data_IF_640866164928
#
_entry.id   IF_640866164928
#
_cell.length_a   1.000
_cell.length_b   1.000
_cell.length_c   1.000
_cell.angle_alpha   90.00
_cell.angle_beta   90.00
_cell.angle_gamma   90.00
#
_symmetry.space_group_name_H-M   'P 1'
#
loop_
_entity.id
_entity.type
_entity.pdbx_description
1 polymer ?
#
# COMPACT_ATOMS: atom_id res chain seq x y z
N UNK A 1 -46.10 8.05 24.08
CA UNK A 1 -46.23 7.32 25.81
C UNK A 1 -46.43 7.83 26.65
N UNK A 2 -46.94 8.22 27.36
CA UNK A 2 -47.83 9.07 28.89
C UNK A 2 -47.10 8.23 30.10
N UNK A 3 -46.41 8.67 30.71
CA UNK A 3 -45.62 8.35 32.43
C UNK A 3 -46.66 9.59 33.27
N UNK A 4 -47.37 8.30 34.13
CA UNK A 4 -48.23 9.24 35.13
C UNK A 4 -47.34 9.35 36.63
N UNK A 5 -46.94 10.92 36.92
CA UNK A 5 -46.58 11.28 38.31
C UNK A 5 -47.53 11.23 39.12
N UNK A 6 -47.15 11.08 40.58
CA UNK A 6 -47.89 11.12 41.86
C UNK A 6 -49.20 11.99 41.98
N UNK A 7 -49.16 13.11 41.43
CA UNK A 7 -50.25 13.81 42.00
C UNK A 7 -51.21 14.22 40.98
N UNK A 8 -51.56 13.02 40.44
CA UNK A 8 -53.58 13.14 39.59
C UNK A 8 -53.54 13.59 38.37
N UNK A 9 -52.51 14.99 38.06
CA UNK A 9 -53.28 15.43 37.10
C UNK A 9 -52.90 15.03 35.84
N UNK A 10 -53.51 15.06 35.05
CA UNK A 10 -53.02 14.90 33.28
C UNK A 10 -52.52 15.98 32.25
N UNK A 11 -51.05 15.85 32.41
CA UNK A 11 -50.70 17.10 31.21
C UNK A 11 -50.72 16.63 29.89
N UNK A 12 -51.07 17.21 29.05
CA UNK A 12 -51.38 16.96 27.73
C UNK A 12 -50.13 17.81 27.51
N UNK A 13 -49.18 17.46 26.80
CA UNK A 13 -47.94 18.04 25.98
C UNK A 13 -48.31 18.15 24.73
N UNK A 14 -48.56 19.34 24.29
CA UNK A 14 -49.10 20.28 23.26
C UNK A 14 -47.88 20.30 22.57
N UNK A 15 -47.38 20.33 21.16
CA UNK A 15 -46.28 20.52 20.55
C UNK A 15 -46.68 21.86 19.31
N UNK A 16 -45.82 22.93 19.94
CA UNK A 16 -46.17 24.54 19.04
C UNK A 16 -45.53 24.12 17.69
N UNK A 17 -46.73 24.15 16.70
CA UNK A 17 -46.20 24.27 15.49
C UNK A 17 -45.90 25.61 15.11
N UNK A 18 -44.84 25.99 14.45
CA UNK A 18 -44.18 27.40 14.03
C UNK A 18 -44.43 27.29 12.97
N UNK A 19 -45.06 28.81 11.94
CA UNK A 19 -45.51 29.25 10.71
C UNK A 19 -44.19 29.91 10.09
N UNK A 20 -43.40 30.06 9.11
CA UNK A 20 -42.95 30.48 8.09
C UNK A 20 -43.56 30.76 7.02
N UNK A 21 -44.10 31.86 7.14
CA UNK A 21 -44.32 33.11 5.96
C UNK A 21 -43.67 32.70 4.65
N UNK A 22 -44.47 32.37 3.52
CA UNK A 22 -44.16 33.08 2.20
C UNK A 22 -43.35 33.94 1.52
N UNK A 23 -41.82 34.05 0.95
CA UNK A 23 -41.59 35.38 0.63
C UNK A 23 -41.25 35.33 -0.70
N UNK A 24 -41.85 35.89 -1.66
CA UNK A 24 -41.85 35.61 -3.35
C UNK A 24 -40.39 37.07 -3.92
N UNK A 25 -39.38 36.23 -3.66
CA UNK A 25 -38.33 37.26 -4.53
C UNK A 25 -37.67 36.65 -5.92
N UNK A 26 -37.96 37.04 -6.66
CA UNK A 26 -37.97 36.87 -8.26
C UNK A 26 -36.65 36.79 -8.39
N UNK A 27 -35.35 35.99 -8.94
CA UNK A 27 -34.17 36.76 -9.84
C UNK A 27 -34.49 35.29 -10.71
N UNK A 28 -33.95 35.71 -12.26
CA UNK A 28 -33.84 34.89 -13.24
C UNK A 28 -32.86 34.15 -13.52
N UNK A 29 -33.21 32.71 -13.39
CA UNK A 29 -31.81 31.70 -13.83
C UNK A 29 -32.19 31.11 -15.32
N UNK A 30 -31.29 31.16 -15.85
CA UNK A 30 -31.63 30.69 -17.48
C UNK A 30 -31.53 28.97 -17.45
N UNK A 31 -32.51 28.62 -17.57
CA UNK A 31 -33.10 27.14 -17.86
C UNK A 31 -32.33 26.77 -18.81
N UNK A 32 -31.25 25.94 -18.79
CA UNK A 32 -30.93 25.07 -19.82
C UNK A 32 -31.92 23.33 -20.04
N UNK A 33 -32.57 23.58 -21.00
CA UNK A 33 -33.89 21.76 -20.79
C UNK A 33 -32.95 20.92 -20.63
N UNK A 34 -33.83 19.90 -19.99
CA UNK A 34 -33.15 18.99 -19.78
C UNK A 34 -34.13 18.12 -20.43
N UNK A 35 -33.73 17.67 -21.65
CA UNK A 35 -34.01 16.78 -22.76
C UNK A 35 -33.11 15.67 -23.14
N UNK A 36 -32.88 14.74 -22.98
CA UNK A 36 -32.46 13.07 -23.81
C UNK A 36 -32.03 12.23 -22.76
N UNK A 37 -32.85 11.50 -22.11
CA UNK A 37 -33.30 10.47 -21.48
C UNK A 37 -34.48 10.27 -22.55
N UNK A 38 -34.19 8.83 -23.17
CA UNK A 38 -34.95 8.00 -23.70
C UNK A 38 -34.31 8.44 -25.41
N UNK A 39 -33.40 7.43 -25.97
CA UNK A 39 -33.42 6.84 -27.68
C UNK A 39 -32.86 5.48 -27.08
N UNK A 40 -33.15 4.59 -26.45
CA UNK A 40 -32.76 3.67 -26.91
C UNK A 40 -34.03 2.53 -27.43
N UNK A 41 -33.96 2.75 -29.10
CA UNK A 41 -34.44 2.45 -29.61
C UNK A 41 -32.92 1.51 -30.54
N UNK A 42 -32.99 0.29 -30.63
CA UNK A 42 -32.13 -1.04 -30.85
C UNK A 42 -32.86 -1.00 -32.16
N UNK A 43 -31.51 -0.71 -33.66
CA UNK A 43 -31.67 -0.79 -34.49
C UNK A 43 -30.56 -2.71 -34.36
N UNK A 44 -31.83 -3.45 -34.66
CA UNK A 44 -31.21 -5.05 -34.52
C UNK A 44 -30.41 -5.55 -35.94
N UNK A 45 -29.74 -5.13 -36.50
CA UNK A 45 -29.11 -4.93 -37.62
C UNK A 45 -27.74 -5.01 -37.98
N UNK A 46 -27.01 -4.35 -36.66
CA UNK A 46 -25.27 -4.47 -37.41
C UNK A 46 -24.71 -4.50 -35.56
N UNK A 47 -24.60 -6.34 -35.33
CA UNK A 47 -23.88 -6.72 -34.44
C UNK A 47 -22.30 -6.25 -33.09
N UNK A 48 -22.81 -6.40 -32.28
CA UNK A 48 -21.77 -5.78 -31.27
C UNK A 48 -20.77 -5.20 -31.71
N UNK A 49 -20.70 -4.09 -31.62
CA UNK A 49 -19.36 -3.52 -31.39
C UNK A 49 -19.67 -2.26 -30.34
N UNK A 50 -18.46 -2.09 -29.08
CA UNK A 50 -19.04 -1.48 -27.64
C UNK A 50 -18.25 -0.50 -28.22
N UNK A 51 -19.51 1.06 -27.86
CA UNK A 51 -18.49 2.07 -27.95
C UNK A 51 -17.62 2.55 -26.94
N UNK A 52 -16.42 2.73 -27.46
CA UNK A 52 -15.17 3.29 -26.21
C UNK A 52 -15.65 4.96 -25.91
N UNK A 53 -15.80 5.11 -24.81
CA UNK A 53 -16.14 6.27 -24.20
C UNK A 53 -15.04 6.74 -23.36
N UNK A 54 -14.51 7.67 -23.72
CA UNK A 54 -13.17 8.04 -22.83
C UNK A 54 -13.52 8.53 -21.69
N UNK A 55 -12.84 8.32 -20.78
CA UNK A 55 -13.63 8.68 -19.08
C UNK A 55 -13.38 10.12 -18.78
N UNK A 56 -12.02 10.72 -19.80
CA UNK A 56 -12.19 12.31 -19.33
C UNK A 56 -12.83 13.38 -19.96
N UNK A 57 -13.41 13.06 -21.21
CA UNK A 57 -14.28 13.97 -21.26
C UNK A 57 -15.38 13.92 -22.13
N UNK A 58 -16.02 12.31 -21.81
CA UNK A 58 -17.35 12.07 -21.87
C UNK A 58 -17.81 11.55 -23.44
N UNK A 59 -17.10 12.40 -24.28
CA UNK A 59 -17.33 12.25 -25.88
C UNK A 59 -17.38 10.71 -26.25
N UNK A 60 -18.50 10.22 -27.21
CA UNK A 60 -18.45 9.32 -27.98
C UNK A 60 -17.67 9.36 -29.06
N UNK A 61 -16.69 9.52 -29.68
CA UNK A 61 -15.92 9.25 -30.72
C UNK A 61 -16.29 7.74 -31.46
N UNK A 62 -16.70 7.91 -32.39
CA UNK A 62 -16.98 6.91 -33.29
C UNK A 62 -14.96 6.10 -33.58
N UNK A 63 -15.00 4.73 -33.47
CA UNK A 63 -13.91 4.08 -33.75
C UNK A 63 -13.69 4.04 -35.39
N UNK A 64 -12.49 5.30 -35.55
CA UNK A 64 -12.05 5.39 -36.94
C UNK A 64 -11.85 4.18 -37.35
N UNK A 65 -12.37 3.96 -38.18
CA UNK A 65 -12.44 2.88 -39.31
C UNK A 65 -10.77 2.12 -39.53
N UNK A 66 -9.98 1.28 -39.10
CA UNK A 66 -8.73 0.77 -39.79
C UNK A 66 -9.12 0.69 -41.18
N UNK A 67 -8.79 1.18 -41.89
CA UNK A 67 -8.89 0.27 -43.31
C UNK A 67 -7.57 -0.57 -43.45
N UNK A 68 -7.69 -1.63 -43.04
CA UNK A 68 -6.92 -2.88 -43.22
C UNK A 68 -7.04 -2.66 -44.61
N UNK A 69 -6.01 -1.76 -45.27
CA UNK A 69 -5.48 -1.98 -46.60
C UNK A 69 -5.06 -3.50 -46.54
N UNK A 70 -6.21 -4.31 -46.97
CA UNK A 70 -6.05 -5.54 -47.74
C UNK A 70 -4.76 -5.74 -48.53
N UNK A 71 -3.23 -6.00 -48.06
CA UNK A 71 -2.50 -6.46 -49.02
C UNK A 71 -3.12 -7.64 -49.41
N UNK A 72 -3.37 -7.34 -50.42
CA UNK A 72 -3.28 -8.99 -51.86
C UNK A 72 -1.81 -9.77 -51.55
N UNK A 73 -1.99 -10.58 -50.66
CA UNK A 73 -0.97 -11.64 -50.22
C UNK A 73 -0.81 -12.18 -52.02
N UNK A 74 0.10 -11.45 -53.03
CA UNK A 74 0.70 -12.58 -53.48
C UNK A 74 1.32 -14.03 -53.11
N UNK A 75 0.82 -15.16 -53.01
CA UNK A 75 0.85 -16.57 -52.51
C UNK A 75 2.15 -17.16 -53.55
N UNK A 76 2.70 -16.33 -53.98
CA UNK A 76 4.17 -17.48 -55.21
C UNK A 76 4.99 -17.30 -54.80
N UNK A 77 5.91 -16.37 -53.60
CA UNK A 77 7.06 -16.34 -53.65
C UNK A 77 7.60 -17.23 -51.93
N UNK A 78 7.88 -18.01 -52.26
CA UNK A 78 8.22 -19.10 -51.11
C UNK A 78 9.75 -19.06 -50.26
N UNK A 79 10.01 -18.20 -50.38
CA UNK A 79 11.19 -17.77 -49.47
C UNK A 79 11.14 -17.39 -47.93
N UNK A 80 12.35 -17.64 -47.11
CA UNK A 80 12.44 -16.72 -45.82
C UNK A 80 11.63 -15.60 -45.56
N UNK A 81 11.04 -15.44 -44.37
CA UNK A 81 10.71 -14.01 -44.18
C UNK A 81 11.46 -12.94 -44.19
N UNK A 82 12.60 -12.50 -43.90
CA UNK A 82 13.79 -12.03 -43.66
C UNK A 82 14.51 -11.42 -45.26
N UNK A 83 14.44 -12.55 -46.58
CA UNK A 83 14.69 -12.34 -47.54
C UNK A 83 13.14 -11.70 -47.86
N UNK A 84 12.46 -11.71 -47.92
CA UNK A 84 11.05 -11.07 -47.90
C UNK A 84 10.69 -9.54 -47.92
N UNK A 85 11.50 -9.22 -46.77
CA UNK A 85 11.06 -7.90 -46.18
C UNK A 85 12.32 -7.30 -46.68
N UNK A 86 13.38 -7.65 -47.14
CA UNK A 86 14.56 -7.44 -47.44
C UNK A 86 14.03 -6.81 -49.32
N UNK A 87 13.77 -7.90 -50.13
CA UNK A 87 13.04 -7.32 -51.24
C UNK A 87 12.16 -6.21 -51.40
N UNK A 88 10.85 -6.33 -50.42
CA UNK A 88 10.19 -4.81 -50.23
C UNK A 88 11.16 -3.99 -49.94
N UNK A 89 11.76 -3.83 -48.90
CA UNK A 89 12.41 -2.62 -48.52
C UNK A 89 13.35 -1.95 -49.92
N UNK A 90 13.84 -2.94 -50.31
CA UNK A 90 14.27 -2.44 -51.48
C UNK A 90 14.08 -2.21 -53.06
N UNK A 91 12.85 -2.89 -53.29
CA UNK A 91 11.87 -2.80 -54.34
C UNK A 91 12.54 -3.58 -55.66
N UNK A 92 13.87 -4.48 -55.47
CA UNK A 92 14.50 -5.58 -55.85
C UNK A 92 14.67 -6.81 -55.46
N UNK A 93 14.14 -7.94 -56.59
CA UNK A 93 14.38 -9.13 -56.18
C UNK A 93 15.91 -9.50 -56.17
N UNK A 94 16.90 -9.24 -56.00
CA UNK A 94 17.93 -9.41 -55.57
C UNK A 94 18.61 -7.82 -55.05
N UNK A 95 18.19 -7.73 -53.85
CA UNK A 95 18.78 -6.77 -53.17
C UNK A 95 20.64 -6.83 -52.75
N UNK A 96 20.86 -5.52 -52.91
CA UNK A 96 22.74 -4.82 -52.39
C UNK A 96 22.94 -5.66 -50.98
N UNK A 97 24.22 -6.76 -50.96
CA UNK A 97 24.48 -7.16 -49.94
C UNK A 97 24.16 -8.82 -49.57
N UNK A 98 24.99 -9.29 -48.83
CA UNK A 98 25.56 -10.82 -48.55
C UNK A 98 24.40 -11.28 -47.80
N UNK A 99 23.19 -11.92 -48.16
CA UNK A 99 23.01 -12.72 -47.09
C UNK A 99 23.58 -12.98 -45.56
N UNK A 100 22.07 -13.03 -44.67
CA UNK A 100 22.63 -12.37 -43.41
C UNK A 100 23.77 -13.01 -43.04
N UNK A 101 25.13 -12.33 -42.80
CA UNK A 101 26.14 -12.68 -41.90
C UNK A 101 26.22 -13.59 -40.96
N UNK A 102 25.40 -13.56 -40.22
CA UNK A 102 25.20 -14.17 -39.07
C UNK A 102 24.08 -14.58 -39.27
N UNK A 103 24.48 -16.32 -39.37
CA UNK A 103 22.87 -17.32 -39.90
C UNK A 103 21.53 -17.21 -39.15
N UNK A 104 21.03 -18.31 -39.66
CA UNK A 104 19.70 -18.60 -39.66
C UNK A 104 18.93 -17.29 -37.81
N UNK A 105 18.51 -16.54 -37.78
CA UNK A 105 17.76 -16.07 -36.91
C UNK A 105 17.19 -17.02 -35.81
N UNK A 106 16.65 -16.37 -34.72
CA UNK A 106 15.96 -17.11 -33.78
C UNK A 106 14.74 -17.48 -34.45
N UNK A 107 14.04 -16.24 -35.03
CA UNK A 107 12.99 -16.11 -35.63
C UNK A 107 13.03 -17.14 -37.04
N UNK A 108 13.72 -17.57 -37.40
CA UNK A 108 13.51 -18.40 -38.62
C UNK A 108 13.29 -19.79 -38.30
N UNK A 109 14.65 -20.29 -36.81
CA UNK A 109 14.17 -21.44 -36.18
C UNK A 109 12.54 -21.82 -36.09
N UNK A 110 12.18 -20.92 -35.57
CA UNK A 110 10.30 -21.03 -34.57
C UNK A 110 9.66 -21.16 -35.95
N UNK A 111 9.99 -20.60 -36.87
CA UNK A 111 8.90 -20.40 -38.24
C UNK A 111 9.16 -22.42 -38.51
N UNK A 112 10.55 -22.62 -38.86
CA UNK A 112 10.46 -23.71 -39.47
C UNK A 112 9.84 -25.46 -39.08
N UNK A 113 9.78 -24.78 -37.54
CA UNK A 113 8.88 -26.20 -36.34
C UNK A 113 7.60 -26.49 -36.89
N UNK A 114 7.00 -26.12 -38.08
CA UNK A 114 6.10 -26.53 -38.60
C UNK A 114 5.51 -26.79 -39.97
N UNK A 115 6.42 -27.83 -40.83
CA UNK A 115 6.06 -28.57 -42.16
C UNK A 115 4.83 -29.25 -41.55
N UNK A 116 3.70 -29.16 -42.77
CA UNK A 116 2.52 -30.15 -42.81
C UNK A 116 3.70 -31.47 -43.80
N UNK A 117 3.35 -32.81 -42.47
CA UNK A 117 3.50 -34.29 -43.22
C UNK A 117 3.31 -34.32 -44.62
N UNK A 118 4.22 -34.61 -45.45
CA UNK A 118 4.23 -35.49 -46.52
C UNK A 118 5.02 -36.64 -46.82
N UNK A 119 4.49 -37.98 -47.24
CA UNK A 119 5.54 -38.90 -46.84
C UNK A 119 6.01 -38.50 -48.31
N UNK A 120 7.38 -39.31 -48.63
CA UNK A 120 8.32 -40.27 -49.21
C UNK A 120 9.83 -40.83 -48.79
N UNK A 121 10.10 -41.59 -48.70
CA UNK A 121 10.85 -42.80 -49.07
C UNK A 121 12.08 -42.36 -48.70
N UNK A 122 13.31 -43.10 -48.44
CA UNK A 122 14.88 -42.91 -48.16
C UNK A 122 15.23 -43.31 -49.48
N UNK A 123 16.46 -42.87 -49.56
CA UNK A 123 17.54 -43.76 -49.97
C UNK A 123 18.76 -43.55 -48.68
N UNK A 124 19.19 -44.68 -48.60
CA UNK A 124 20.55 -45.38 -47.76
C UNK A 124 21.85 -44.36 -48.90
N UNK A 125 22.74 -43.67 -47.96
CA UNK A 125 23.84 -43.38 -47.93
C UNK A 125 24.66 -42.30 -47.53
N UNK A 126 25.32 -42.88 -46.15
CA UNK A 126 26.25 -42.11 -46.15
C UNK A 126 26.19 -42.36 -44.22
N UNK A 127 26.77 -43.37 -43.63
CA UNK A 127 26.61 -43.79 -41.85
C UNK A 127 27.71 -44.36 -41.87
N UNK A 128 29.23 -43.91 -42.72
CA UNK A 128 30.55 -44.81 -42.54
C UNK A 128 31.68 -43.41 -42.36
N UNK A 129 30.89 -41.91 -41.70
CA UNK A 129 32.20 -40.79 -41.42
C UNK A 129 31.63 -40.30 -39.94
N UNK A 130 30.97 -40.92 -39.46
CA UNK A 130 31.32 -40.34 -37.97
C UNK A 130 31.54 -41.45 -36.77
N UNK A 131 31.44 -42.08 -36.74
CA UNK A 131 32.11 -43.00 -35.82
C UNK A 131 33.43 -43.08 -35.32
N UNK A 132 34.18 -42.43 -36.26
CA UNK A 132 35.58 -42.14 -35.87
C UNK A 132 36.14 -40.77 -34.60
N UNK A 133 35.24 -40.16 -34.51
CA UNK A 133 35.74 -38.73 -33.57
C UNK A 133 34.93 -38.79 -32.50
N UNK A 134 34.28 -39.73 -31.71
CA UNK A 134 33.80 -39.79 -30.49
C UNK A 134 34.54 -41.01 -29.94
N UNK A 135 35.55 -41.13 -29.58
CA UNK A 135 36.21 -41.89 -28.86
C UNK A 135 36.98 -41.21 -27.90
N UNK A 136 37.48 -40.04 -28.33
CA UNK A 136 38.44 -38.74 -27.42
C UNK A 136 37.72 -37.72 -26.97
N UNK A 137 37.08 -38.25 -25.71
CA UNK A 137 37.04 -37.14 -25.09
C UNK A 137 36.45 -37.82 -23.63
N UNK A 138 37.42 -38.28 -22.61
CA UNK A 138 36.84 -38.88 -21.94
C UNK A 138 36.53 -38.10 -20.94
N UNK A 139 35.06 -37.93 -20.37
CA UNK A 139 34.82 -37.54 -19.13
C UNK A 139 35.82 -37.63 -17.90
N UNK A 140 36.05 -35.77 -17.60
CA UNK A 140 36.28 -35.34 -16.47
C UNK A 140 35.47 -35.63 -15.62
N UNK A 141 34.69 -36.67 -15.28
CA UNK A 141 34.23 -36.37 -13.85
C UNK A 141 34.91 -35.94 -12.90
N UNK A 142 34.49 -34.70 -12.26
CA UNK A 142 34.98 -34.09 -10.93
C UNK A 142 34.59 -35.18 -9.98
N UNK A 143 35.16 -36.08 -9.44
CA UNK A 143 35.67 -36.91 -8.44
C UNK A 143 36.13 -36.39 -7.36
N UNK A 144 34.99 -36.06 -7.02
CA UNK A 144 35.62 -36.11 -5.19
C UNK A 144 33.97 -35.52 -4.43
N UNK A 145 33.01 -35.81 -4.03
CA UNK A 145 31.66 -36.21 -2.98
C UNK A 145 32.25 -37.34 -3.04
N UNK A 146 32.71 -37.52 -1.39
CA UNK A 146 32.73 -38.70 -0.70
C UNK A 146 31.32 -39.26 -0.85
N UNK A 147 31.23 -40.42 -1.99
CA UNK A 147 29.61 -41.40 -1.55
C UNK A 147 29.42 -42.17 -0.36
N UNK A 148 29.42 -41.45 0.65
CA UNK A 148 28.87 -42.67 1.80
C UNK A 148 28.18 -43.54 1.29
N UNK A 149 28.53 -44.65 2.33
CA UNK A 149 28.33 -46.48 1.43
C UNK A 149 26.39 -46.40 2.37
N UNK A 150 25.45 -45.51 2.33
CA UNK A 150 24.01 -44.63 2.70
C UNK A 150 23.39 -44.05 1.32
N UNK A 151 23.73 -43.99 0.56
CA UNK A 151 22.69 -43.68 -0.27
C UNK A 151 21.91 -44.86 -0.91
N UNK A 152 20.15 -44.64 -0.42
CA UNK A 152 18.98 -45.47 -1.14
C UNK A 152 18.74 -45.05 -1.92
N UNK A 153 18.12 -45.08 -3.02
CA UNK A 153 17.26 -44.63 -3.99
C UNK A 153 15.76 -44.84 -3.57
N UNK A 154 15.20 -43.64 -3.99
CA UNK A 154 13.94 -43.30 -3.26
C UNK A 154 12.99 -44.08 -4.60
N UNK A 155 12.07 -45.37 -3.85
CA UNK A 155 11.06 -45.80 -4.45
C UNK A 155 9.76 -44.87 -5.28
N UNK A 156 9.63 -44.31 -4.16
CA UNK A 156 8.25 -43.31 -4.63
C UNK A 156 8.71 -41.44 -4.50
N UNK A 157 7.92 -40.88 -5.15
CA UNK A 157 8.28 -39.23 -5.05
C UNK A 157 7.38 -38.66 -4.01
N UNK A 158 7.01 -39.44 -3.11
CA UNK A 158 6.47 -38.86 -2.01
C UNK A 158 7.08 -38.50 -1.09
N UNK A 159 7.05 -37.37 -0.45
CA UNK A 159 8.39 -37.37 0.89
C UNK A 159 10.11 -36.60 0.17
N UNK A 160 10.02 -36.47 -1.09
CA UNK A 160 11.41 -35.91 -1.73
C UNK A 160 11.33 -34.39 -1.89
N UNK A 161 12.16 -33.78 -1.56
CA UNK A 161 12.17 -32.22 -1.27
C UNK A 161 12.81 -31.99 -2.92
N UNK A 162 11.75 -31.25 -3.75
CA UNK A 162 11.97 -31.05 -4.59
C UNK A 162 12.98 -29.34 -4.50
N UNK A 163 14.01 -29.51 -5.82
CA UNK A 163 14.52 -28.63 -5.63
C UNK A 163 14.76 -28.00 -7.38
N UNK A 164 14.66 -26.66 -7.30
CA UNK A 164 14.89 -25.80 -8.71
C UNK A 164 13.32 -25.79 -8.66
N UNK A 165 13.28 -24.30 -9.57
CA UNK A 165 12.17 -24.53 -10.11
C UNK A 165 10.74 -24.41 -9.43
N UNK A 166 10.94 -24.05 -7.69
CA UNK A 166 9.33 -24.21 -7.07
C UNK A 166 8.95 -23.30 -6.47
N UNK A 167 9.16 -22.00 -7.45
CA UNK A 167 8.79 -20.82 -7.09
C UNK A 167 9.10 -19.60 -7.93
N UNK A 168 8.94 -18.42 -7.27
CA UNK A 168 9.40 -17.51 -7.85
C UNK A 168 10.73 -16.92 -7.33
N UNK A 169 11.85 -16.06 -7.61
CA UNK A 169 13.37 -16.16 -6.71
C UNK A 169 12.75 -15.33 -5.41
N UNK A 170 12.01 -14.62 -5.58
CA UNK A 170 10.98 -13.79 -4.35
C UNK A 170 10.15 -14.52 -3.21
N UNK A 171 10.13 -15.91 -3.63
CA UNK A 171 10.04 -17.12 -2.49
C UNK A 171 11.36 -17.17 -1.53
N UNK A 172 11.98 -17.30 -1.39
CA UNK A 172 13.09 -17.32 -0.80
C UNK A 172 13.21 -16.31 0.38
N UNK A 173 13.23 -16.31 1.77
CA UNK A 173 13.41 -15.72 2.86
C UNK A 173 14.07 -14.26 2.06
N UNK A 174 13.35 -13.36 2.82
CA UNK A 174 14.33 -11.94 3.14
C UNK A 174 15.54 -11.82 3.90
N UNK A 175 16.72 -11.67 3.04
CA UNK A 175 18.03 -11.48 3.98
C UNK A 175 17.46 -9.95 4.96
N UNK A 176 18.38 -10.00 5.42
CA UNK A 176 19.23 -8.78 6.74
C UNK A 176 19.06 -7.11 6.06
N UNK A 177 19.83 -7.14 4.86
CA UNK A 177 20.19 -6.24 3.64
C UNK A 177 19.01 -5.86 3.38
N UNK A 178 17.78 -6.78 3.19
CA UNK A 178 16.81 -6.38 2.15
C UNK A 178 15.84 -5.73 3.58
N UNK A 179 16.26 -5.15 4.88
CA UNK A 179 15.07 -4.63 5.91
C UNK A 179 15.06 -3.26 5.43
N UNK A 180 13.88 -3.27 5.27
CA UNK A 180 13.03 -1.95 5.32
C UNK A 180 12.77 -0.99 6.38
N UNK A 181 13.21 0.15 6.84
CA UNK A 181 13.27 1.28 7.62
C UNK A 181 12.14 2.01 7.43
N UNK A 182 11.08 2.23 7.94
CA UNK A 182 9.97 2.92 7.54
C UNK A 182 10.03 4.19 8.36
N UNK A 183 10.16 5.91 7.91
CA UNK A 183 10.18 7.24 8.53
C UNK A 183 9.08 6.79 9.29
N UNK A 184 7.74 6.62 9.12
CA UNK A 184 6.68 6.31 9.88
C UNK A 184 6.34 5.14 10.82
N UNK A 185 5.86 5.20 12.14
CA UNK A 185 5.57 4.12 12.54
C UNK A 185 4.78 2.80 11.42
N UNK A 186 5.50 1.70 11.86
CA UNK A 186 5.07 0.32 10.95
C UNK A 186 3.37 -0.11 11.37
N UNK A 187 2.65 -0.07 12.63
CA UNK A 187 1.48 0.14 12.81
C UNK A 187 0.81 1.88 13.12
N UNK A 188 -0.07 2.28 12.26
CA UNK A 188 -0.79 3.27 12.36
C UNK A 188 -1.93 3.29 13.66
N UNK A 189 -1.36 4.14 14.00
CA UNK A 189 -2.34 5.01 15.27
C UNK A 189 -4.09 4.67 15.12
N UNK A 190 -5.15 4.03 16.07
CA UNK A 190 -6.21 3.80 15.59
C UNK A 190 -7.17 4.82 16.66
N UNK A 191 -6.35 4.79 17.85
CA UNK A 191 -7.36 5.03 19.31
C UNK A 191 -6.83 6.67 18.98
N UNK A 192 -8.57 7.46 19.14
CA UNK A 192 -8.28 8.79 18.83
C UNK A 192 -7.38 9.50 20.01
N UNK A 193 -7.36 9.17 21.41
CA UNK A 193 -6.80 9.58 22.43
C UNK A 193 -5.06 9.59 22.01
N UNK A 194 -5.03 8.67 21.59
CA UNK A 194 -3.55 8.29 21.10
C UNK A 194 -3.25 9.24 19.69
N UNK A 195 -3.67 9.76 18.83
CA UNK A 195 -3.80 10.67 17.81
C UNK A 195 -3.75 11.82 18.93
N UNK A 196 -4.22 12.39 19.68
CA UNK A 196 -4.26 13.50 20.49
C UNK A 196 -3.09 13.57 21.02
N UNK A 197 -2.57 12.58 21.66
CA UNK A 197 -1.41 12.31 22.65
C UNK A 197 -0.07 12.77 20.90
N UNK A 198 -0.04 12.29 20.26
CA UNK A 198 0.95 12.29 18.96
C UNK A 198 0.88 14.37 18.51
N UNK A 199 -0.45 14.58 18.31
CA UNK A 199 -0.10 15.76 18.22
C UNK A 199 -0.53 17.49 18.85
N UNK A 200 -0.42 16.99 20.25
CA UNK A 200 0.37 17.42 21.49
C UNK A 200 1.54 17.48 21.75
N UNK A 201 2.19 15.96 21.61
CA UNK A 201 3.79 16.05 21.80
C UNK A 201 4.16 16.82 20.26
N UNK A 202 3.91 16.63 18.83
CA UNK A 202 3.86 17.03 17.89
C UNK A 202 4.40 19.19 18.29
N UNK A 203 2.81 19.29 18.95
CA UNK A 203 3.23 20.99 19.03
C UNK A 203 3.69 21.05 20.27
N UNK A 204 4.00 20.92 21.17
CA UNK A 204 5.25 20.92 22.31
C UNK A 204 6.51 21.10 21.70
N UNK A 205 6.97 19.67 20.79
CA UNK A 205 8.52 20.11 19.85
C UNK A 205 8.67 20.97 19.29
N UNK A 206 7.52 21.20 18.63
CA UNK A 206 7.27 22.63 17.76
C UNK A 206 7.86 23.56 18.57
N UNK A 207 6.90 24.36 19.23
CA UNK A 207 6.97 24.97 19.95
C UNK A 207 8.23 25.24 20.98
N UNK A 208 9.09 24.67 21.38
CA UNK A 208 10.51 24.31 21.86
C UNK A 208 11.33 24.59 20.54
N UNK A 209 11.26 24.43 19.19
CA UNK A 209 12.55 24.44 18.78
C UNK A 209 12.19 26.00 17.56
N UNK A 210 11.02 26.70 17.48
CA UNK A 210 11.14 27.53 17.39
C UNK A 210 11.34 28.92 18.56
N UNK A 211 11.33 28.36 19.78
CA UNK A 211 11.71 29.26 20.95
C UNK A 211 13.56 29.22 20.74
N UNK A 212 13.91 28.35 20.84
CA UNK A 212 15.52 27.89 20.13
C UNK A 212 15.95 28.59 19.25
N UNK A 213 14.87 28.67 18.51
CA UNK A 213 15.74 29.48 16.80
C UNK A 213 16.00 28.45 16.02
N UNK A 214 15.84 27.13 16.50
CA UNK A 214 16.17 25.53 15.45
C UNK A 214 16.05 25.28 14.15
N UNK A 215 16.41 24.81 13.33
CA UNK A 215 15.39 24.13 12.30
C UNK A 215 13.92 23.28 12.51
N UNK A 216 12.98 23.68 12.28
CA UNK A 216 11.95 23.12 12.88
C UNK A 216 11.90 21.32 12.14
N UNK A 217 12.71 21.21 11.40
CA UNK A 217 12.66 19.48 10.44
C UNK A 217 14.17 18.86 11.86
N UNK A 218 14.53 19.31 12.62
CA UNK A 218 15.68 18.33 12.99
C UNK A 218 15.00 17.63 13.90
N UNK A 219 13.59 17.81 14.32
CA UNK A 219 12.63 17.50 15.19
C UNK A 219 12.51 15.67 14.66
N UNK A 220 12.29 15.49 13.73
CA UNK A 220 11.87 14.06 13.17
C UNK A 220 12.96 13.23 13.12
N UNK A 221 14.17 13.49 13.16
CA UNK A 221 15.39 12.71 13.44
C UNK A 221 15.64 11.83 14.94
N UNK A 222 14.40 11.92 15.40
CA UNK A 222 14.38 12.05 16.73
C UNK A 222 13.09 10.76 16.82
N UNK A 223 13.04 9.67 16.43
CA UNK A 223 11.92 8.50 16.18
C UNK A 223 10.58 8.29 17.16
N UNK A 224 11.45 8.43 18.67
CA UNK A 224 10.34 8.10 19.87
C UNK A 224 11.37 8.67 21.00
N UNK A 225 10.99 9.74 22.02
CA UNK A 225 11.51 10.01 22.99
C UNK A 225 11.58 8.71 24.69
N UNK A 226 12.20 9.07 25.64
CA UNK A 226 12.42 8.25 26.40
C UNK A 226 11.01 8.44 27.26
N UNK A 227 10.52 7.51 28.36
CA UNK A 227 9.41 7.74 28.84
C UNK A 227 9.85 8.93 29.98
N UNK A 228 11.05 9.37 30.27
CA UNK A 228 11.24 10.53 31.07
C UNK A 228 11.15 11.81 30.48
N UNK A 229 11.58 12.25 29.53
CA UNK A 229 11.21 13.24 28.32
C UNK A 229 10.33 13.49 28.28
N UNK A 230 9.44 12.15 27.48
CA UNK A 230 7.68 12.37 27.39
C UNK A 230 7.21 12.87 28.62
N UNK A 231 7.00 12.33 29.63
CA UNK A 231 6.36 12.65 30.60
C UNK A 231 6.44 14.03 31.12
N UNK A 232 7.83 14.94 30.66
CA UNK A 232 7.94 15.94 30.93
C UNK A 232 7.05 17.10 29.93
N UNK A 233 7.30 16.51 28.36
CA UNK A 233 6.56 16.83 27.19
C UNK A 233 4.97 17.00 27.35
N UNK A 234 4.25 15.49 28.02
CA UNK A 234 2.89 15.54 28.16
C UNK A 234 2.71 16.40 29.17
N UNK A 235 3.38 17.08 30.48
CA UNK A 235 3.07 18.15 31.58
C UNK A 235 3.03 19.30 31.22
N UNK A 236 3.33 19.52 29.87
CA UNK A 236 3.39 21.20 29.51
C UNK A 236 2.04 21.09 28.68
N UNK A 237 1.81 22.54 29.01
CA UNK A 237 0.47 23.08 28.32
C UNK A 237 0.58 24.05 27.49
N UNK A 238 -0.35 24.21 26.54
CA UNK A 238 -0.45 25.34 25.45
C UNK A 238 -1.91 26.48 25.31
N UNK A 239 -1.15 27.52 25.45
CA UNK A 239 -2.10 28.42 25.46
C UNK A 239 -2.77 28.96 24.34
N UNK A 240 -3.84 28.50 24.42
CA UNK A 240 -4.88 29.05 22.99
C UNK A 240 -4.71 30.15 22.32
N UNK A 241 -4.83 30.51 20.83
CA UNK A 241 -4.21 31.15 19.84
C UNK A 241 -2.93 32.18 19.74
N UNK A 242 -2.16 31.41 20.56
CA UNK A 242 -0.39 31.98 20.64
C UNK A 242 0.10 31.95 19.78
N UNK A 243 1.22 32.53 19.51
CA UNK A 243 2.24 32.15 18.33
C UNK A 243 3.26 30.88 18.99
N UNK A 244 3.89 30.19 17.82
CA UNK A 244 4.37 28.85 18.44
C UNK A 244 5.34 29.29 19.02
N UNK A 245 5.99 30.03 19.32
CA UNK A 245 7.72 30.29 19.77
C UNK A 245 7.21 30.64 21.54
N UNK A 246 5.68 31.17 21.70
CA UNK A 246 5.33 31.84 23.23
C UNK A 246 4.53 31.48 23.94
N UNK A 247 3.87 30.53 23.07
CA UNK A 247 2.60 29.64 23.48
C UNK A 247 2.82 28.40 24.51
N UNK A 248 4.00 28.36 24.59
CA UNK A 248 4.38 27.20 25.84
C UNK A 248 4.38 27.12 27.03
N UNK A 249 3.70 27.52 28.38
CA UNK A 249 3.67 27.18 29.21
C UNK A 249 3.88 25.42 29.87
N UNK A 250 5.17 26.04 30.78
CA UNK A 250 5.43 24.61 31.33
C UNK A 250 4.76 24.50 32.90
N UNK A 251 5.31 23.47 33.53
CA UNK A 251 4.59 22.93 35.07
C UNK A 251 5.81 23.84 35.65
N UNK A 252 6.43 23.38 35.43
CA UNK A 252 8.12 23.91 36.52
C UNK A 252 9.20 24.50 36.01
N UNK A 253 9.88 25.27 36.34
CA UNK A 253 10.92 26.16 36.16
C UNK A 253 12.18 24.84 35.73
N UNK A 254 12.68 23.97 36.42
CA UNK A 254 13.09 22.68 36.36
C UNK A 254 13.21 21.92 34.85
N UNK A 255 11.52 21.19 34.59
CA UNK A 255 10.94 20.95 33.30
C UNK A 255 11.58 21.97 32.00
N UNK A 256 11.79 23.39 32.51
CA UNK A 256 11.74 24.21 31.01
C UNK A 256 13.59 23.85 30.54
N UNK A 257 14.44 23.93 31.85
CA UNK A 257 15.42 23.94 31.91
C UNK A 257 16.11 22.41 31.19
N UNK A 258 15.48 21.48 31.86
CA UNK A 258 15.41 19.91 30.78
C UNK A 258 15.17 19.78 30.03
N UNK A 259 13.78 20.24 29.29
CA UNK A 259 13.59 20.72 27.90
C UNK A 259 14.58 21.19 27.00
N UNK A 260 14.61 22.45 27.41
CA UNK A 260 15.50 23.12 26.89
C UNK A 260 17.41 22.39 26.50
N UNK A 261 17.60 21.73 27.43
CA UNK A 261 18.83 21.38 28.03
C UNK A 261 18.74 20.10 26.56
N UNK A 262 17.55 19.55 26.58
CA UNK A 262 17.58 18.11 25.50
C UNK A 262 17.42 18.64 24.32
N UNK A 263 16.63 19.73 23.86
CA UNK A 263 16.10 19.93 22.65
C UNK A 263 17.56 20.86 22.10
N UNK A 264 18.50 21.57 23.13
CA UNK A 264 19.92 22.19 22.62
C UNK A 264 20.43 21.21 21.52
N UNK A 265 20.80 19.91 22.08
CA UNK A 265 21.43 18.12 21.87
C UNK A 265 20.98 18.07 20.51
N UNK A 266 19.42 17.78 20.13
CA UNK A 266 18.72 18.05 19.05
C UNK A 266 19.15 18.59 17.62
N UNK A 267 19.69 18.71 17.09
CA UNK A 267 20.27 19.57 15.56
C UNK A 267 21.53 20.06 16.39
N UNK A 268 22.48 19.81 17.35
CA UNK A 268 23.87 20.06 17.53
C UNK A 268 24.66 19.11 16.24
N UNK A 269 24.67 19.79 15.34
CA UNK A 269 25.53 19.68 13.98
C UNK A 269 25.81 18.12 12.79
N UNK A 270 25.34 18.27 11.60
CA UNK A 270 26.20 18.21 10.23
C UNK A 270 26.46 19.18 9.28
N UNK A 271 27.28 20.43 9.54
CA UNK A 271 27.87 21.09 9.06
C UNK A 271 28.97 21.51 9.07
N UNK A 272 30.06 20.30 9.24
CA UNK A 272 31.37 20.56 9.49
C UNK A 272 32.15 19.23 8.64
N UNK A 273 31.80 18.88 7.49
CA UNK A 273 31.89 17.84 6.91
C UNK A 273 32.40 18.29 5.62
N UNK A 274 32.54 19.52 5.02
CA UNK A 274 33.56 19.53 3.57
C UNK A 274 34.20 20.64 3.73
N UNK A 275 35.58 20.52 4.19
CA UNK A 275 36.68 21.52 3.75
C UNK A 275 37.91 21.28 4.26
N UNK A 276 38.82 20.52 3.60
CA UNK A 276 40.05 20.14 3.76
C UNK A 276 40.89 19.32 5.07
N UNK A 277 40.77 18.21 4.95
CA UNK A 277 41.97 17.86 5.25
C UNK A 277 43.61 18.46 4.82
N UNK A 278 44.88 18.44 5.72
CA UNK A 278 45.44 17.53 6.06
C UNK A 278 46.46 17.44 7.13
N UNK A 279 46.14 16.64 8.06
CA UNK A 279 47.60 16.11 8.74
C UNK A 279 47.93 16.13 10.05
N UNK A 280 47.97 15.01 10.66
CA UNK A 280 48.86 14.56 12.27
C UNK A 280 48.86 16.05 13.55
N UNK A 281 48.33 14.99 14.49
CA UNK A 281 49.50 14.43 15.34
C UNK A 281 48.73 14.15 16.97
N UNK A 282 48.93 12.68 17.26
CA UNK A 282 48.69 12.12 18.21
C UNK A 282 47.35 11.35 18.79
N UNK A 283 47.72 9.88 19.08
CA UNK A 283 47.54 8.85 19.85
C UNK A 283 47.57 9.29 21.37
N UNK A 284 46.56 9.42 22.01
CA UNK A 284 46.60 8.79 23.31
C UNK A 284 45.22 8.95 24.09
N UNK A 285 44.63 7.81 25.17
CA UNK A 285 43.58 7.66 25.61
C UNK A 285 42.51 6.79 25.14
N UNK A 286 42.59 5.36 24.83
CA UNK A 286 41.84 4.79 24.85
C UNK A 286 41.93 3.62 26.60
N UNK A 287 40.69 3.12 26.91
CA UNK A 287 40.70 2.59 28.45
C UNK A 287 40.46 3.75 29.44
N UNK A 288 38.71 4.07 29.35
CA UNK A 288 37.90 3.61 30.66
C UNK A 288 36.46 3.42 30.74
N UNK A 289 35.69 2.46 31.08
CA UNK A 289 34.30 2.05 31.21
C UNK A 289 33.81 0.99 29.98
N UNK A 290 34.38 -0.23 29.50
CA UNK A 290 33.20 -1.06 29.61
C UNK A 290 33.10 -1.74 31.21
N UNK A 291 32.18 -1.85 31.61
CA UNK A 291 31.57 -2.35 32.73
C UNK A 291 30.32 -2.06 32.97
N UNK A 292 28.83 -2.41 32.88
CA UNK A 292 27.99 -2.51 33.82
C UNK A 292 26.99 -2.99 32.69
N UNK A 293 26.93 -3.82 32.03
CA UNK A 293 25.87 -4.84 32.28
C UNK A 293 25.52 -5.90 32.47
N UNK A 294 24.49 -5.52 33.43
CA UNK A 294 23.82 -7.04 34.47
C UNK A 294 23.31 -6.33 35.58
N UNK A 295 21.78 -6.02 35.40
CA UNK A 295 20.62 -5.99 36.47
C UNK A 295 19.49 -5.72 35.49
N UNK A 296 18.82 -5.54 34.93
CA UNK A 296 17.63 -5.46 34.44
C UNK A 296 17.13 -6.81 33.41
N UNK A 297 16.79 -7.78 33.82
CA UNK A 297 16.22 -9.21 32.75
C UNK A 297 14.72 -8.47 33.14
N UNK A 298 14.13 -7.75 31.68
CA UNK A 298 13.21 -7.12 31.81
C UNK A 298 12.73 -7.95 30.69
N UNK A 299 12.35 -9.40 30.91
CA UNK A 299 11.99 -10.24 30.08
C UNK A 299 11.27 -9.38 28.79
N UNK A 300 12.16 -9.64 27.47
CA UNK A 300 11.16 -9.29 25.94
C UNK A 300 10.09 -9.79 26.00
N UNK A 301 9.10 -9.69 26.49
CA UNK A 301 7.62 -9.90 25.95
C UNK A 301 7.43 -9.08 24.67
N UNK A 302 7.31 -10.39 23.35
CA UNK A 302 6.66 -10.05 22.57
C UNK A 302 6.01 -9.43 22.44
N UNK A 303 5.35 -8.59 23.47
CA UNK A 303 3.96 -7.81 22.91
C UNK A 303 4.59 -6.60 22.85
N UNK A 304 3.64 -5.88 21.71
CA UNK A 304 4.10 -4.53 21.24
C UNK A 304 4.25 -3.48 22.76
N UNK A 305 5.23 -2.81 22.82
CA UNK A 305 5.33 -2.11 23.96
C UNK A 305 4.31 -0.77 23.79
N UNK A 306 3.46 -0.64 24.99
CA UNK A 306 1.96 -0.17 25.06
C UNK A 306 2.17 1.73 24.34
N UNK A 307 1.92 2.18 23.62
CA UNK A 307 2.35 3.46 22.61
C UNK A 307 1.41 4.43 23.81
N UNK A 308 3.14 5.62 23.41
CA UNK A 308 2.83 6.30 24.50
C UNK A 308 2.80 6.08 26.08
N UNK A 309 3.60 4.89 26.57
CA UNK A 309 4.06 3.93 27.61
C UNK A 309 2.86 4.01 28.33
N UNK A 310 1.41 3.84 27.80
CA UNK A 310 0.21 3.72 28.83
C UNK A 310 -0.96 4.55 28.57
N UNK A 311 0.04 5.69 28.52
CA UNK A 311 -1.16 6.94 28.43
C UNK A 311 -2.33 6.89 27.97
N UNK A 312 -3.89 7.35 28.18
CA UNK A 312 -4.96 6.92 27.29
C UNK A 312 -4.87 8.81 26.49
N UNK A 313 -4.94 10.06 26.96
CA UNK A 313 -5.75 10.94 26.57
C UNK A 313 -4.12 12.61 26.98
N UNK A 314 -4.58 12.68 26.25
CA UNK A 314 -3.67 14.68 26.79
C UNK A 314 -4.85 15.42 27.57
N UNK A 315 -3.79 15.89 28.38
CA UNK A 315 -4.64 16.93 29.96
C UNK A 315 -5.10 18.16 29.22
N UNK A 316 -4.31 18.92 28.26
CA UNK A 316 -4.89 20.15 27.95
C UNK A 316 -5.17 19.79 26.62
N UNK A 317 -6.28 20.48 25.63
CA UNK A 317 -6.58 20.66 24.28
C UNK A 317 -6.54 22.36 23.40
N UNK A 318 -5.48 22.74 24.17
CA UNK A 318 -5.18 24.11 23.73
C UNK A 318 -4.17 23.86 22.54
N UNK A 319 -3.77 23.27 22.37
CA UNK A 319 -2.97 22.90 20.65
C UNK A 319 -3.76 22.65 19.75
N UNK A 320 -4.81 22.32 19.69
CA UNK A 320 -5.88 22.38 18.62
C UNK A 320 -6.56 23.73 17.92
N UNK A 321 -6.24 24.85 18.82
CA UNK A 321 -6.26 25.83 18.39
C UNK A 321 -5.32 26.61 17.79
N UNK A 322 -3.91 26.19 18.01
CA UNK A 322 -2.88 26.19 16.84
C UNK A 322 -2.79 26.81 15.69
N UNK A 323 -2.70 27.65 15.07
CA UNK A 323 -2.94 27.86 13.47
C UNK A 323 -1.88 27.42 13.10
N UNK A 324 -1.94 26.76 11.62
CA UNK A 324 -0.54 26.44 10.47
C UNK A 324 -0.60 26.84 9.49
N UNK A 325 -0.47 28.75 9.67
CA UNK A 325 -0.12 29.64 8.68
C UNK A 325 1.44 29.52 7.91
N UNK A 326 1.88 29.61 9.04
CA UNK A 326 3.71 29.42 7.97
C UNK A 326 3.87 27.90 7.82
N UNK A 327 4.57 28.30 6.10
CA UNK A 327 4.36 26.95 5.48
C UNK A 327 5.29 26.19 6.33
N UNK A 328 6.72 26.39 6.89
CA UNK A 328 7.42 25.94 7.86
C UNK A 328 6.91 25.12 8.39
N UNK A 329 6.54 25.72 9.46
CA UNK A 329 5.87 25.20 10.79
C UNK A 329 4.78 23.81 10.30
N UNK A 330 4.30 24.35 9.58
CA UNK A 330 3.23 23.41 8.96
C UNK A 330 3.54 22.10 8.22
N UNK A 331 4.80 22.43 7.42
CA UNK A 331 5.59 21.29 6.97
C UNK A 331 6.18 19.99 8.27
N UNK A 332 6.76 21.28 8.94
CA UNK A 332 7.16 20.65 10.12
C UNK A 332 6.19 19.60 10.99
N UNK A 333 5.11 20.09 11.38
CA UNK A 333 4.19 19.73 12.12
C UNK A 333 3.43 18.06 11.79
N UNK A 334 3.33 18.48 10.12
CA UNK A 334 2.79 17.63 9.43
C UNK A 334 3.72 15.89 9.32
N UNK A 335 4.59 16.41 8.96
CA UNK A 335 5.68 15.68 8.98
C UNK A 335 5.65 15.07 10.15
N UNK A 336 6.26 15.38 11.56
CA UNK A 336 5.97 14.98 12.65
C UNK A 336 5.03 14.24 13.43
N UNK A 337 3.98 14.64 13.22
CA UNK A 337 2.79 14.03 13.12
C UNK A 337 2.44 12.80 12.43
N UNK A 338 2.55 12.73 10.98
CA UNK A 338 2.90 11.51 10.36
C UNK A 338 3.85 10.47 10.92
N UNK A 339 5.13 10.83 11.29
CA UNK A 339 5.94 9.64 12.34
C UNK A 339 5.14 9.30 13.14
N UNK A 340 4.98 9.74 14.15
CA UNK A 340 4.19 9.94 15.29
C UNK A 340 3.27 9.07 15.23
N UNK A 341 1.92 9.26 14.02
CA UNK A 341 0.76 8.76 14.03
C UNK A 341 0.64 7.69 13.01
N UNK A 342 1.94 7.52 11.94
CA UNK A 342 1.87 6.60 11.06
C UNK A 342 0.86 6.82 10.37
N UNK A 343 0.15 8.08 10.38
CA UNK A 343 -0.59 9.01 8.64
C UNK A 343 0.17 9.41 7.72
N UNK A 344 -0.44 9.37 6.54
CA UNK A 344 -0.04 10.14 5.56
C UNK A 344 -0.79 10.97 4.47
N UNK A 345 -0.13 12.73 4.48
CA UNK A 345 -1.55 13.64 4.00
C UNK A 345 -1.17 13.39 3.03
N UNK A 346 -2.50 13.36 1.58
CA UNK A 346 -1.98 13.46 0.92
C UNK A 346 -1.98 15.52 0.50
N UNK A 347 -1.15 15.25 -0.68
CA UNK A 347 -0.89 17.07 -1.26
C UNK A 347 -1.98 17.68 -1.29
N UNK A 348 -3.33 17.39 -1.83
CA UNK A 348 -4.32 18.20 -1.74
C UNK A 348 -5.15 18.32 -0.66
N UNK A 349 -5.24 17.90 0.65
CA UNK A 349 -5.45 17.72 1.88
C UNK A 349 -4.59 18.71 2.90
N UNK A 350 -3.46 18.45 2.33
CA UNK A 350 -2.19 19.57 3.21
C UNK A 350 -2.75 20.84 2.80
N UNK A 351 -3.01 21.61 1.33
CA UNK A 351 -3.79 22.62 1.39
C UNK A 351 -4.63 23.26 2.22
N UNK A 352 -5.44 22.19 2.11
CA UNK A 352 -7.21 22.58 2.89
C UNK A 352 -6.87 22.93 4.79
N UNK A 353 -5.49 21.96 4.94
CA UNK A 353 -5.59 22.45 6.98
C UNK A 353 -4.79 23.63 7.08
N UNK A 354 -5.58 23.94 7.60
CA UNK A 354 -5.27 25.70 8.37
C UNK A 354 -4.76 25.53 9.95
N UNK A 355 -5.22 24.99 10.76
CA UNK A 355 -5.27 24.46 12.34
C UNK A 355 -4.93 23.00 12.01
N UNK A 356 -4.09 22.71 13.45
CA UNK A 356 -4.07 21.64 14.10
C UNK A 356 -5.05 20.49 14.38
N UNK A 357 -6.23 21.43 14.72
CA UNK A 357 -7.38 20.87 15.00
C UNK A 357 -8.10 19.94 13.49
N UNK A 358 -7.97 20.55 12.67
CA UNK A 358 -8.10 20.22 10.91
C UNK A 358 -7.17 18.73 10.72
N UNK A 359 -6.23 18.58 11.00
CA UNK A 359 -4.84 17.83 10.99
C UNK A 359 -5.50 16.44 11.90
N UNK A 360 -5.80 16.73 13.06
CA UNK A 360 -6.81 15.71 13.69
C UNK A 360 -7.94 14.87 13.62
N UNK A 361 -8.60 15.91 12.99
CA UNK A 361 -9.71 15.36 12.57
C UNK A 361 -9.92 14.77 11.09
N UNK A 362 -8.96 15.53 10.12
CA UNK A 362 -8.79 14.60 8.90
C UNK A 362 -7.60 13.18 9.65
N UNK A 363 -7.08 12.76 9.96
CA UNK A 363 -6.52 11.49 10.09
C UNK A 363 -7.53 10.94 11.31
N UNK A 364 -8.74 11.32 11.86
CA UNK A 364 -9.50 10.70 12.72
C UNK A 364 -10.68 10.32 11.31
N UNK A 365 -11.28 10.92 10.59
CA UNK A 365 -11.78 10.37 9.29
C UNK A 365 -10.98 9.39 8.12
N UNK A 366 -9.78 9.47 8.24
CA UNK A 366 -9.33 8.36 7.73
C UNK A 366 -9.01 7.20 8.46
N UNK A 367 -8.56 7.21 9.71
CA UNK A 367 -8.94 5.87 10.64
C UNK A 367 -10.41 4.94 10.57
N UNK A 368 -11.45 5.67 10.25
CA UNK A 368 -12.77 5.45 10.54
C UNK A 368 -13.74 5.44 9.07
N UNK A 369 -13.09 5.34 8.08
CA UNK A 369 -13.86 5.25 6.71
C UNK A 369 -14.96 4.81 6.39
N UNK A 370 -15.67 5.58 6.00
CA UNK A 370 -16.91 5.22 5.67
C UNK A 370 -16.86 3.67 4.78
N UNK A 371 -18.26 2.82 5.62
CA UNK A 371 -17.78 1.54 5.13
C UNK A 371 -18.00 1.52 3.51
N UNK A 372 -16.90 0.77 3.01
CA UNK A 372 -17.04 0.56 1.64
C UNK A 372 -18.41 -0.30 0.97
N UNK A 373 -18.37 -1.31 1.74
CA UNK A 373 -19.53 -2.22 1.70
C UNK A 373 -20.89 -1.91 2.16
N UNK A 374 -22.00 -2.36 1.10
CA UNK A 374 -23.26 -1.80 1.59
C UNK A 374 -23.61 -2.56 2.82
N UNK A 375 -23.39 -3.43 2.63
CA UNK A 375 -23.55 -5.06 3.93
C UNK A 375 -22.82 -4.64 5.44
N UNK A 376 -21.77 -3.64 5.47
CA UNK A 376 -20.71 -3.41 6.51
C UNK A 376 -21.65 -2.15 7.37
N UNK A 377 -22.11 -0.99 6.16
CA UNK A 377 -23.14 0.07 6.45
C UNK A 377 -24.68 -0.71 6.95
N UNK A 378 -25.05 -1.25 6.44
CA UNK A 378 -26.75 -1.95 6.72
C UNK A 378 -26.41 -2.79 8.29
N UNK A 379 -24.90 -3.07 8.36
CA UNK A 379 -24.94 -4.02 9.64
C UNK A 379 -24.55 -3.36 10.70
N UNK A 380 -24.23 -1.81 10.73
CA UNK A 380 -23.83 -0.65 11.41
C UNK A 380 -25.01 0.21 11.83
N UNK A 381 -26.22 -0.12 10.72
CA UNK A 381 -27.48 0.25 11.16
C UNK A 381 -27.77 -0.28 12.34
N UNK A 382 -28.08 0.40 13.68
CA UNK A 382 -28.74 0.02 14.52
C UNK A 382 -30.77 -0.14 14.33
N UNK A 383 -31.19 0.70 13.53
CA UNK A 383 -32.30 0.64 13.45
C UNK A 383 -32.76 -0.78 12.45
N UNK A 384 -31.65 -1.47 11.48
CA UNK A 384 -32.08 -2.73 10.94
C UNK A 384 -31.55 -3.91 12.31
N UNK A 385 -30.45 -3.79 12.99
CA UNK A 385 -30.21 -4.65 13.82
C UNK A 385 -31.24 -5.03 14.84
N UNK A 386 -31.93 -3.68 15.41
CA UNK A 386 -33.30 -3.86 15.73
C UNK A 386 -34.10 -4.55 15.56
N UNK A 387 -34.91 -4.61 14.43
CA UNK A 387 -36.29 -5.66 13.58
C UNK A 387 -35.69 -7.08 13.76
N UNK A 388 -36.54 -7.86 14.47
CA UNK A 388 -36.37 -9.26 14.65
C UNK A 388 -36.73 -9.69 13.31
N UNK A 389 -37.71 -9.57 12.52
CA UNK A 389 -37.81 -10.10 10.98
C UNK A 389 -37.06 -9.83 10.32
N UNK A 390 -35.80 -8.74 10.09
CA UNK A 390 -34.86 -8.76 8.93
C UNK A 390 -33.41 -9.12 9.60
N UNK A 391 -32.51 -10.33 8.81
CA UNK A 391 -31.38 -10.48 9.00
C UNK A 391 -30.67 -10.32 7.98
N UNK A 392 -29.48 -9.21 8.16
CA UNK A 392 -28.32 -8.45 7.23
C UNK A 392 -27.74 -10.10 7.25
N UNK A 393 -26.69 -10.49 6.01
CA UNK A 393 -25.35 -10.99 5.81
C UNK A 393 -24.75 -9.93 5.15
N UNK A 394 -23.12 -10.48 5.74
CA UNK A 394 -22.33 -9.89 4.86
C UNK A 394 -21.82 -10.61 3.81
N UNK A 395 -21.73 -11.84 3.86
CA UNK A 395 -21.29 -12.38 2.51
C UNK A 395 -22.76 -12.76 1.38
N UNK A 396 -22.65 -13.68 1.01
CA UNK A 396 -23.42 -14.02 -0.28
C UNK A 396 -23.82 -15.31 0.26
N UNK A 397 -25.05 -15.67 0.55
CA UNK A 397 -25.82 -16.74 0.92
C UNK A 397 -25.54 -18.25 -0.52
N UNK A 398 -24.77 -18.90 -0.24
CA UNK A 398 -24.12 -20.47 -0.92
C UNK A 398 -25.32 -21.57 -0.34
N UNK A 399 -25.52 -22.08 -1.43
CA UNK A 399 -26.49 -23.82 -1.17
C UNK A 399 -25.69 -23.66 -0.03
N UNK A 400 -24.29 -24.32 0.07
CA UNK A 400 -23.63 -24.96 1.11
C UNK A 400 -24.25 -24.05 2.74
N UNK A 401 -24.78 -22.90 2.80
CA UNK A 401 -24.85 -22.51 3.83
C UNK A 401 -26.13 -22.35 4.24
N UNK A 402 -27.19 -22.91 3.51
CA UNK A 402 -28.87 -23.24 3.63
C UNK A 402 -28.36 -24.63 3.88
N UNK A 403 -27.51 -25.57 3.64
CA UNK A 403 -27.91 -26.76 3.90
C UNK A 403 -27.57 -27.24 5.44
N UNK A 404 -26.30 -25.95 5.78
CA UNK A 404 -26.23 -25.74 6.93
C UNK A 404 -27.05 -25.09 8.22
N UNK A 405 -27.89 -24.43 7.59
CA UNK A 405 -28.77 -23.49 8.57
C UNK A 405 -30.04 -24.68 8.70
N UNK A 406 -30.16 -25.66 7.38
CA UNK A 406 -30.61 -27.07 7.58
C UNK A 406 -30.60 -28.21 8.28
N UNK A 407 -29.57 -27.90 9.03
CA UNK A 407 -28.35 -29.14 9.33
C UNK A 407 -28.21 -30.68 8.67
N UNK A 408 -28.57 -30.07 7.10
CA UNK A 408 -28.13 -31.46 5.98
C UNK A 408 -26.90 -31.33 5.59
N UNK A 409 -26.41 -30.44 5.62
CA UNK A 409 -24.64 -30.72 5.16
C UNK A 409 -23.92 -31.63 5.97
N UNK A 410 -24.06 -31.41 7.65
CA UNK A 410 -23.06 -32.64 8.33
C UNK A 410 -23.50 -34.00 7.12
N UNK A 411 -24.87 -34.52 6.85
CA UNK A 411 -24.42 -35.99 6.35
C UNK A 411 -24.02 -35.71 5.00
N UNK A 412 -24.24 -35.02 4.47
CA UNK A 412 -23.42 -34.90 3.12
C UNK A 412 -22.02 -35.05 3.02
N UNK A 413 -21.63 -34.18 3.86
CA UNK A 413 -19.84 -34.31 4.29
C UNK A 413 -19.66 -36.19 5.01
N UNK A 414 -20.47 -36.54 5.52
CA UNK A 414 -20.35 -37.71 6.40
C UNK A 414 -20.23 -38.65 4.90
N UNK A 415 -21.05 -38.56 3.99
CA UNK A 415 -21.12 -39.61 3.20
C UNK A 415 -19.65 -39.19 1.91
N UNK A 416 -19.85 -38.24 1.58
CA UNK A 416 -18.51 -37.64 1.23
C UNK A 416 -17.51 -38.20 1.40
N UNK A 417 -16.99 -38.15 2.85
CA UNK A 417 -16.07 -38.87 3.04
C UNK A 417 -15.74 -40.21 3.42
N UNK A 418 -16.93 -40.90 3.52
CA UNK A 418 -17.01 -42.45 3.70
C UNK A 418 -16.75 -42.99 2.11
N UNK A 419 -17.09 -41.93 0.94
CA UNK A 419 -17.04 -42.45 -0.55
C UNK A 419 -14.98 -42.07 -1.25
N UNK A 420 -14.70 -41.31 0.41
CA UNK A 420 -13.30 -41.01 -0.39
C UNK A 420 -13.28 -39.38 -1.16
N UNK A 421 -14.14 -38.76 -1.12
CA UNK A 421 -14.40 -37.61 -1.99
C UNK A 421 -13.49 -36.31 -1.31
N UNK A 422 -13.92 -36.50 -0.27
CA UNK A 422 -12.96 -35.73 1.04
C UNK A 422 -11.99 -36.39 1.84
N UNK A 423 -10.86 -35.97 1.90
CA UNK A 423 -9.86 -36.84 3.06
C UNK A 423 -9.93 -35.92 4.25
#
# INVERSE_FOLDING_TARGET
MARRSSDGSWKLFENPTENRKLGTITTAATMRPSIRLLNLEVSSLQSSRTLYVCSVCRQETPPHPLLARQFLRHASNSGPLTERMRRKIWGTDNPPGMKDPYGESVLEKRFRKNPPKEQEEQPVETAQAVEAAVEAENEVVPEDIPVGEAYEPATTWEGLSRVGHLGRWSDLPASETNRYESFTIKKKLTKKGHLALAAHQAAVELCLMESLNKPLTSICEVVEHDKAVFKLLWGCKIQPNAKWGEALVYPDQETKDALVYIFEQIGSASETAVADEPAEAVEESAEASELNEDAVVELESNSPAPHFFGYADVRDKGYLSLPLNDLDTKFAFLKRFSQLSGHFFPDPTIHSISTVAQTVEYVQSVVDPKPTKLADYLSGNQKLQNTSNVKVFTKRQKRSDKDEELGRKKVIEAELRERGFIE
#
